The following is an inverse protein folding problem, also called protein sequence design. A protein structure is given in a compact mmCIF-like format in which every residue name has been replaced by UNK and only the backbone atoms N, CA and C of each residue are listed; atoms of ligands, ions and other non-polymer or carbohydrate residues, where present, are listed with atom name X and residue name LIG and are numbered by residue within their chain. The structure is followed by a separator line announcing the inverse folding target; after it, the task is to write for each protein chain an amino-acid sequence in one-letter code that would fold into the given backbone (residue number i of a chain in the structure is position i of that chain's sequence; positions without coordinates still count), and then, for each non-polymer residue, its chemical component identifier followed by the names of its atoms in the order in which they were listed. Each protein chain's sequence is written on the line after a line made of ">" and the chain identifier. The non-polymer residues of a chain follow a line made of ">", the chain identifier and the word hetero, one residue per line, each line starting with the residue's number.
data_IF_692865883650
#
_entry.id   IF_692865883650
#
_cell.length_a   1.000
_cell.length_b   1.000
_cell.length_c   1.000
_cell.angle_alpha   90.00
_cell.angle_beta   90.00
_cell.angle_gamma   90.00
#
_symmetry.space_group_name_H-M   'P 1'
#
loop_
_entity.id
_entity.type
_entity.pdbx_description
1 polymer ?
#
# COMPACT_ATOMS: atom_id res chain seq x y z
N UNK A 1 -37.09 -31.82 -54.23
CA UNK A 1 -36.74 -30.46 -54.54
C UNK A 1 -35.23 -30.58 -54.09
N UNK A 2 -34.11 -30.22 -54.32
CA UNK A 2 -33.08 -29.99 -53.52
C UNK A 2 -32.48 -28.25 -53.35
N UNK A 3 -31.86 -28.15 -52.17
CA UNK A 3 -31.64 -26.95 -51.41
C UNK A 3 -30.18 -26.45 -52.10
N UNK A 4 -30.10 -25.99 -52.98
CA UNK A 4 -28.55 -25.66 -53.56
C UNK A 4 -27.96 -25.17 -52.77
N UNK A 5 -26.05 -25.45 -52.50
CA UNK A 5 -25.17 -25.38 -51.94
C UNK A 5 -24.37 -24.01 -52.72
N UNK A 6 -24.31 -22.47 -51.91
CA UNK A 6 -23.45 -21.85 -52.27
C UNK A 6 -22.03 -21.47 -51.18
N UNK A 7 -21.14 -22.15 -51.59
CA UNK A 7 -19.57 -21.54 -51.34
C UNK A 7 -19.17 -20.43 -52.06
N UNK A 8 -19.31 -19.21 -51.57
CA UNK A 8 -18.99 -18.54 -52.12
C UNK A 8 -17.28 -17.98 -51.73
N UNK A 9 -16.28 -18.04 -52.55
CA UNK A 9 -14.59 -17.46 -52.14
C UNK A 9 -14.86 -16.16 -51.89
N UNK A 10 -13.65 -16.15 -50.55
CA UNK A 10 -13.42 -15.26 -49.94
C UNK A 10 -12.42 -14.03 -51.08
N UNK A 11 -13.06 -12.62 -51.09
CA UNK A 11 -12.05 -11.52 -51.50
C UNK A 11 -11.30 -11.52 -51.43
N UNK A 12 -10.36 -11.39 -52.56
CA UNK A 12 -8.53 -11.08 -51.91
C UNK A 12 -8.43 -9.84 -51.07
N UNK A 13 -9.11 -9.31 -51.32
CA UNK A 13 -9.38 -7.58 -50.52
C UNK A 13 -9.52 -8.50 -48.70
N UNK A 14 -9.84 -9.25 -47.96
CA UNK A 14 -9.67 -9.34 -47.25
C UNK A 14 -8.34 -10.31 -46.39
N UNK A 15 -7.62 -10.86 -47.52
CA UNK A 15 -6.48 -11.48 -47.08
C UNK A 15 -5.50 -10.30 -46.77
N UNK A 16 -5.77 -9.02 -47.84
CA UNK A 16 -4.78 -8.50 -48.11
C UNK A 16 -4.79 -7.23 -46.06
N UNK A 17 -5.68 -7.30 -45.74
CA UNK A 17 -6.14 -6.61 -44.85
C UNK A 17 -5.95 -7.06 -43.36
N UNK A 18 -5.52 -8.58 -43.53
CA UNK A 18 -5.18 -9.28 -42.61
C UNK A 18 -4.13 -9.24 -42.12
N UNK A 19 -3.15 -9.02 -43.53
CA UNK A 19 -1.84 -9.19 -43.12
C UNK A 19 -1.16 -7.68 -42.92
N UNK A 20 -1.73 -6.80 -43.53
CA UNK A 20 -1.91 -5.53 -43.10
C UNK A 20 -1.53 -5.21 -41.28
N UNK A 21 -2.96 -5.54 -40.54
CA UNK A 21 -3.58 -6.03 -39.21
C UNK A 21 -1.98 -6.43 -38.57
N UNK A 22 -1.40 -7.85 -39.38
CA UNK A 22 -0.33 -8.63 -38.65
C UNK A 22 0.84 -8.11 -38.89
N UNK A 23 1.01 -6.94 -39.68
CA UNK A 23 1.97 -6.39 -39.65
C UNK A 23 2.18 -5.11 -38.99
N UNK A 24 0.84 -4.59 -38.49
CA UNK A 24 0.63 -3.22 -37.63
C UNK A 24 1.10 -4.05 -36.01
N UNK A 25 0.00 -4.85 -35.87
CA UNK A 25 0.69 -6.00 -34.88
C UNK A 25 1.86 -6.17 -34.01
N UNK A 26 2.98 -6.40 -35.22
CA UNK A 26 4.34 -7.17 -34.91
C UNK A 26 4.95 -5.94 -34.35
N UNK A 27 4.94 -4.43 -35.59
CA UNK A 27 5.79 -3.95 -34.94
C UNK A 27 5.42 -3.06 -33.81
N UNK A 28 4.32 -2.95 -33.53
CA UNK A 28 3.55 -2.73 -32.12
C UNK A 28 4.42 -3.61 -30.85
N UNK A 29 4.15 -4.88 -31.06
CA UNK A 29 5.06 -5.45 -30.18
C UNK A 29 6.31 -5.57 -29.98
N UNK A 30 7.40 -5.03 -31.27
CA UNK A 30 8.35 -4.73 -31.44
C UNK A 30 8.64 -3.06 -30.32
N UNK A 31 8.08 -2.26 -30.56
CA UNK A 31 8.24 -0.85 -30.01
C UNK A 31 8.17 -0.89 -28.29
N UNK A 32 7.15 -2.03 -27.83
CA UNK A 32 6.49 -2.51 -26.57
C UNK A 32 7.89 -3.31 -26.04
N UNK A 33 8.46 -4.01 -26.22
CA UNK A 33 8.99 -5.17 -25.86
C UNK A 33 8.30 -6.11 -25.63
N UNK A 34 7.51 -6.36 -26.62
CA UNK A 34 6.62 -7.79 -25.98
C UNK A 34 7.43 -8.78 -27.17
N UNK A 35 8.00 -9.63 -26.48
CA UNK A 35 9.00 -10.42 -27.51
C UNK A 35 8.06 -11.86 -27.73
N UNK A 36 7.24 -12.39 -28.88
CA UNK A 36 6.50 -13.11 -29.39
C UNK A 36 7.67 -14.09 -29.61
N UNK A 37 8.17 -15.12 -28.64
CA UNK A 37 9.01 -16.19 -29.50
C UNK A 37 7.79 -17.63 -29.84
N UNK A 38 7.43 -17.46 -30.77
CA UNK A 38 7.18 -18.81 -31.57
C UNK A 38 7.72 -19.70 -32.43
N UNK A 39 8.40 -20.74 -31.87
CA UNK A 39 9.45 -21.61 -32.13
C UNK A 39 9.19 -22.37 -31.06
N UNK A 40 8.39 -23.94 -31.29
CA UNK A 40 8.40 -25.04 -31.01
C UNK A 40 10.40 -25.60 -30.30
N UNK A 41 10.17 -25.87 -29.10
CA UNK A 41 10.94 -26.94 -28.47
C UNK A 41 11.11 -26.67 -27.10
N UNK A 42 11.01 -27.93 -26.36
CA UNK A 42 11.36 -28.01 -25.36
C UNK A 42 11.64 -27.30 -23.68
N UNK A 43 10.12 -27.32 -23.16
CA UNK A 43 10.49 -27.50 -21.64
C UNK A 43 11.62 -27.36 -20.84
N UNK A 44 10.72 -26.69 -19.43
CA UNK A 44 11.78 -26.04 -18.44
C UNK A 44 12.75 -24.93 -18.30
N UNK A 45 13.48 -23.88 -19.17
CA UNK A 45 14.25 -22.86 -18.60
C UNK A 45 13.18 -21.92 -18.71
N UNK A 46 12.31 -21.35 -19.12
CA UNK A 46 11.81 -19.94 -18.89
C UNK A 46 11.09 -19.29 -17.81
N UNK A 47 10.86 -19.90 -16.61
CA UNK A 47 10.64 -19.71 -15.15
C UNK A 47 11.33 -19.38 -14.74
N UNK A 48 12.43 -19.40 -15.15
CA UNK A 48 14.06 -19.23 -13.63
C UNK A 48 14.32 -17.89 -14.85
N UNK A 49 14.35 -17.28 -16.23
CA UNK A 49 15.00 -16.35 -16.45
C UNK A 49 14.05 -14.93 -15.97
N UNK A 50 12.87 -15.36 -16.51
CA UNK A 50 11.95 -13.89 -15.18
C UNK A 50 11.73 -13.76 -14.12
N UNK A 51 12.23 -14.71 -13.28
CA UNK A 51 12.34 -14.90 -12.07
C UNK A 51 13.59 -13.95 -11.51
N UNK A 52 14.81 -13.75 -12.42
CA UNK A 52 16.07 -13.91 -12.36
C UNK A 52 16.23 -12.29 -12.32
N UNK A 53 15.63 -11.84 -13.65
CA UNK A 53 15.38 -10.05 -14.35
C UNK A 53 14.56 -9.50 -12.99
N UNK A 54 13.47 -10.23 -12.30
CA UNK A 54 13.10 -9.55 -11.12
C UNK A 54 14.28 -9.58 -10.19
N UNK A 55 14.78 -10.43 -9.82
CA UNK A 55 15.67 -10.29 -8.58
C UNK A 55 16.76 -9.67 -8.66
N UNK A 56 17.73 -9.17 -9.80
CA UNK A 56 18.74 -8.39 -10.21
C UNK A 56 18.12 -6.93 -9.79
N UNK A 57 16.98 -6.31 -10.56
CA UNK A 57 16.39 -5.77 -10.21
C UNK A 57 16.24 -4.81 -9.07
N UNK A 58 16.02 -5.61 -8.14
CA UNK A 58 15.61 -5.39 -6.36
C UNK A 58 16.88 -5.61 -5.48
N UNK A 59 18.17 -5.81 -6.30
CA UNK A 59 19.42 -6.02 -5.33
C UNK A 59 19.99 -4.98 -4.92
N UNK A 60 19.39 -3.78 -5.13
CA UNK A 60 19.84 -2.69 -4.07
C UNK A 60 18.77 -2.57 -3.12
N UNK A 61 17.97 -3.29 -2.87
CA UNK A 61 16.87 -2.69 -2.10
C UNK A 61 17.83 -3.81 -0.52
N UNK A 62 18.19 -2.85 0.76
CA UNK A 62 19.25 -3.33 1.66
C UNK A 62 18.02 -3.80 2.87
N UNK A 63 18.42 -5.23 3.16
CA UNK A 63 17.56 -5.79 4.18
C UNK A 63 18.36 -5.76 5.78
N UNK A 64 17.49 -5.29 6.96
CA UNK A 64 18.38 -5.93 8.19
C UNK A 64 18.55 -7.16 8.08
N UNK A 65 19.69 -7.67 9.05
CA UNK A 65 19.97 -9.27 9.24
C UNK A 65 18.58 -9.82 10.23
N UNK A 66 17.78 -9.37 10.66
CA UNK A 66 16.83 -9.76 11.64
C UNK A 66 15.88 -10.35 9.71
N UNK A 67 15.18 -9.05 9.22
CA UNK A 67 14.58 -9.46 8.43
C UNK A 67 15.13 -10.26 6.77
N UNK A 68 16.36 -10.43 7.04
CA UNK A 68 16.59 -11.47 5.97
C UNK A 68 16.81 -12.95 6.58
N UNK A 69 17.09 -12.71 7.62
CA UNK A 69 17.21 -14.11 8.48
C UNK A 69 15.57 -14.67 8.13
N UNK A 70 14.54 -13.94 8.80
CA UNK A 70 13.19 -14.33 8.75
C UNK A 70 12.87 -14.68 7.17
N UNK A 71 12.75 -13.67 6.51
CA UNK A 71 12.54 -14.40 4.79
C UNK A 71 13.33 -15.72 4.49
N UNK A 72 14.47 -15.40 4.85
CA UNK A 72 14.93 -16.90 4.29
C UNK A 72 14.61 -18.28 4.97
N UNK A 73 13.82 -18.06 6.02
CA UNK A 73 13.16 -19.15 6.89
C UNK A 73 11.69 -19.31 6.37
N UNK A 74 11.28 -18.55 6.01
CA UNK A 74 9.80 -18.66 5.34
C UNK A 74 9.29 -17.96 6.83
N UNK A 75 9.56 -17.51 7.64
CA UNK A 75 8.79 -17.11 8.92
C UNK A 75 8.60 -15.71 8.66
N UNK A 76 7.31 -15.23 9.39
CA UNK A 76 6.53 -13.90 9.10
C UNK A 76 7.33 -12.65 9.06
N UNK A 77 7.18 -11.57 7.95
CA UNK A 77 7.29 -10.20 8.64
C UNK A 77 6.25 -9.64 7.30
N UNK A 78 6.49 -8.27 9.01
CA UNK A 78 5.48 -7.25 8.72
C UNK A 78 6.16 -5.96 7.64
N UNK A 79 5.97 -5.73 7.29
CA UNK A 79 6.05 -3.93 6.61
C UNK A 79 5.54 -2.78 7.49
N UNK A 80 6.57 -1.66 7.71
CA UNK A 80 6.13 -0.72 8.42
C UNK A 80 6.15 0.87 7.99
N UNK A 81 5.45 1.72 7.44
CA UNK A 81 6.15 2.95 6.91
C UNK A 81 6.41 4.11 7.87
N UNK A 82 7.57 4.55 7.35
CA UNK A 82 8.18 5.81 8.22
C UNK A 82 7.70 7.06 8.33
N UNK A 83 6.86 7.49 7.38
CA UNK A 83 6.27 8.77 7.24
C UNK A 83 5.28 9.14 8.64
N UNK A 84 4.88 8.16 9.17
CA UNK A 84 3.70 8.22 10.68
C UNK A 84 5.17 8.55 11.68
N UNK A 85 6.53 8.17 11.20
CA UNK A 85 7.56 8.61 12.01
C UNK A 85 7.95 9.59 11.77
N UNK A 86 8.01 10.19 10.86
CA UNK A 86 8.76 11.55 10.55
C UNK A 86 7.41 12.56 11.03
N UNK A 87 6.54 12.46 10.37
CA UNK A 87 5.61 13.39 10.16
C UNK A 87 3.73 13.32 10.48
N UNK A 88 3.87 12.24 11.44
CA UNK A 88 2.47 11.93 12.10
C UNK A 88 2.56 12.64 13.64
N UNK A 89 3.74 12.46 14.04
CA UNK A 89 3.65 12.88 15.49
C UNK A 89 5.30 13.58 15.74
N UNK A 90 5.30 14.36 17.13
CA UNK A 90 6.52 14.89 17.41
C UNK A 90 7.48 13.99 18.34
N UNK A 91 8.11 14.75 18.08
CA UNK A 91 9.71 13.95 18.78
C UNK A 91 9.70 13.74 20.54
N UNK A 92 9.56 12.95 21.15
CA UNK A 92 10.17 11.41 21.28
C UNK A 92 9.03 10.89 21.21
N UNK A 93 7.33 11.29 20.93
CA UNK A 93 6.41 10.38 20.97
C UNK A 93 6.64 9.61 19.79
N UNK A 94 6.88 9.96 18.38
CA UNK A 94 6.91 9.56 17.77
C UNK A 94 8.14 7.80 17.65
N UNK A 95 8.99 8.34 18.11
CA UNK A 95 10.20 6.95 18.75
C UNK A 95 9.73 6.09 19.24
N UNK A 96 8.91 6.79 20.16
CA UNK A 96 8.58 5.48 21.15
C UNK A 96 6.92 4.48 20.25
N UNK A 97 6.14 5.55 19.91
CA UNK A 97 5.36 4.74 19.37
C UNK A 97 5.61 3.84 17.75
N UNK A 98 7.08 4.20 17.24
CA UNK A 98 7.07 2.66 16.49
C UNK A 98 7.46 2.19 17.11
N UNK A 99 8.25 2.35 18.14
CA UNK A 99 9.24 0.89 19.16
C UNK A 99 7.92 -0.02 19.41
N UNK A 100 6.96 0.51 20.00
CA UNK A 100 6.23 0.08 20.46
C UNK A 100 5.01 -1.21 19.42
N UNK A 101 4.91 -0.34 18.49
CA UNK A 101 4.64 -0.93 17.27
C UNK A 101 5.34 -2.26 16.65
N UNK A 102 6.76 -2.25 16.73
CA UNK A 102 7.44 -3.01 16.46
C UNK A 102 6.92 -4.24 17.35
N UNK A 103 7.70 -3.74 18.49
CA UNK A 103 7.31 -4.90 20.08
C UNK A 103 5.61 -5.53 19.92
N UNK A 104 4.72 -4.64 19.28
CA UNK A 104 3.36 -5.73 19.45
C UNK A 104 3.60 -6.58 18.35
N UNK A 105 4.11 -6.44 17.13
CA UNK A 105 4.03 -7.58 15.90
C UNK A 105 4.97 -8.52 16.37
N UNK A 106 6.18 -8.45 17.33
CA UNK A 106 7.47 -9.37 17.72
C UNK A 106 6.18 -10.38 18.75
N UNK A 107 5.47 -9.30 19.76
CA UNK A 107 4.71 -10.38 20.46
C UNK A 107 3.62 -11.25 19.64
N UNK A 108 3.23 -10.37 18.47
CA UNK A 108 2.30 -11.95 17.40
C UNK A 108 2.95 -12.50 16.84
N UNK A 109 4.30 -12.80 17.68
CA UNK A 109 4.91 -14.01 16.23
C UNK A 109 5.62 -13.82 15.23
N UNK A 110 5.42 -11.62 14.56
CA UNK A 110 5.88 -11.80 13.39
C UNK A 110 7.14 -10.90 13.40
N UNK A 111 8.10 -10.51 12.37
CA UNK A 111 9.09 -9.91 12.52
C UNK A 111 8.96 -8.22 12.10
N UNK A 112 9.25 -7.35 12.70
CA UNK A 112 8.96 -6.24 12.06
C UNK A 112 9.42 -5.52 10.87
N UNK A 113 9.66 -4.80 10.11
CA UNK A 113 10.67 -4.07 9.20
C UNK A 113 10.19 -2.58 8.70
N UNK A 114 10.36 -1.69 9.56
CA UNK A 114 10.61 -0.91 9.46
C UNK A 114 10.99 -0.20 7.84
N UNK A 115 10.52 0.47 7.08
CA UNK A 115 10.77 0.98 5.62
C UNK A 115 11.30 2.38 5.87
N UNK A 116 12.17 2.90 4.71
CA UNK A 116 12.88 4.12 4.49
C UNK A 116 13.79 4.15 3.48
N UNK A 117 14.17 5.37 3.11
CA UNK A 117 15.58 5.47 2.32
C UNK A 117 16.20 6.77 3.59
N UNK A 118 17.34 5.55 3.60
CA UNK A 118 18.83 6.31 4.37
C UNK A 118 20.11 6.52 3.67
N UNK A 119 20.13 7.74 3.51
CA UNK A 119 21.46 8.17 2.75
C UNK A 119 21.33 7.61 1.60
N UNK A 120 20.42 7.78 0.62
CA UNK A 120 20.44 6.84 -0.93
C UNK A 120 19.75 5.28 -0.95
N UNK A 121 20.35 4.84 0.10
CA UNK A 121 20.25 3.39 0.16
C UNK A 121 18.56 3.14 0.81
N UNK A 122 17.51 2.27 -0.04
CA UNK A 122 16.36 2.11 0.38
C UNK A 122 16.53 0.78 1.15
N UNK A 123 15.91 0.60 2.00
CA UNK A 123 15.89 -0.21 3.84
C UNK A 123 14.53 -0.74 3.71
N UNK A 124 14.48 -1.94 4.21
CA UNK A 124 13.55 -2.78 4.91
C UNK A 124 14.11 -3.63 6.24
N UNK A 125 13.71 -3.27 7.70
CA UNK A 125 14.31 -3.26 8.81
C UNK A 125 15.35 -2.07 8.88
N UNK A 126 14.83 -1.29 9.29
CA UNK A 126 15.79 -0.26 10.07
C UNK A 126 16.36 -0.65 11.53
N UNK A 127 17.83 -0.39 11.87
CA UNK A 127 18.24 -0.45 13.14
C UNK A 127 17.38 1.03 13.65
N UNK A 128 17.90 0.44 15.52
CA UNK A 128 16.94 1.42 16.29
C UNK A 128 17.97 3.26 16.01
N UNK A 129 18.90 2.79 15.87
CA UNK A 129 19.39 4.31 15.48
C UNK A 129 19.11 4.73 14.26
N UNK A 130 19.01 4.18 13.19
CA UNK A 130 18.38 5.07 11.56
C UNK A 130 17.02 5.47 12.16
N UNK A 131 16.26 4.20 12.95
CA UNK A 131 14.53 4.69 13.30
C UNK A 131 14.81 6.00 14.01
N UNK A 132 15.57 6.30 15.19
CA UNK A 132 16.14 6.99 15.61
C UNK A 132 16.26 8.64 14.66
N UNK A 133 17.35 8.32 14.02
CA UNK A 133 17.57 9.62 13.25
C UNK A 133 16.62 10.17 13.06
N UNK A 134 15.48 9.29 11.85
CA UNK A 134 13.94 9.58 10.87
C UNK A 134 13.35 10.55 12.30
N UNK A 135 13.51 9.35 13.41
CA UNK A 135 11.76 10.34 14.54
C UNK A 135 12.75 12.03 14.52
N UNK A 136 14.07 11.68 15.23
CA UNK A 136 14.70 13.38 15.55
C UNK A 136 14.53 14.64 14.22
N UNK A 137 15.08 13.85 12.85
CA UNK A 137 14.52 14.58 11.80
C UNK A 137 13.09 15.20 11.71
N UNK A 138 11.83 14.46 12.15
CA UNK A 138 11.37 14.89 11.69
C UNK A 138 10.35 15.81 10.81
N UNK A 139 9.87 16.71 10.61
CA UNK A 139 9.34 17.79 9.49
C UNK A 139 10.67 17.82 8.49
N UNK A 140 12.12 18.09 8.72
CA UNK A 140 13.31 18.02 7.99
C UNK A 140 13.42 16.94 6.98
N UNK A 141 12.60 15.44 7.47
CA UNK A 141 12.90 14.26 7.14
C UNK A 141 12.19 14.37 5.33
N UNK A 142 13.13 13.88 4.16
CA UNK A 142 11.97 13.87 3.11
C UNK A 142 10.85 12.98 3.18
N UNK A 143 9.30 13.17 2.49
CA UNK A 143 8.42 12.47 2.63
C UNK A 143 8.80 12.10 1.04
N UNK A 144 8.76 10.40 0.95
CA UNK A 144 8.98 10.23 -0.22
C UNK A 144 7.76 8.98 -0.74
N UNK A 145 7.04 9.46 -2.05
CA UNK A 145 6.34 8.61 -2.30
C UNK A 145 7.20 7.70 -3.63
N UNK A 146 6.26 6.71 -4.28
CA UNK A 146 7.04 5.93 -5.34
C UNK A 146 7.69 6.62 -6.50
N UNK A 147 7.31 7.76 -7.00
CA UNK A 147 8.35 9.15 -7.90
C UNK A 147 9.18 9.54 -6.86
N UNK A 148 9.08 9.79 -5.67
CA UNK A 148 10.31 9.78 -5.20
C UNK A 148 11.94 9.49 -4.56
N UNK A 149 11.47 7.94 -4.58
CA UNK A 149 12.58 6.90 -4.42
C UNK A 149 13.79 7.03 -5.41
N UNK A 150 13.50 7.40 -6.86
CA UNK A 150 14.41 7.37 -7.43
C UNK A 150 15.69 8.66 -7.16
N UNK A 151 14.84 10.14 -7.06
CA UNK A 151 15.26 10.69 -6.87
C UNK A 151 16.26 11.25 -5.19
N UNK A 152 15.24 10.28 -4.25
CA UNK A 152 16.01 9.86 -2.97
C UNK A 152 17.38 9.51 -2.94
N UNK A 153 17.26 7.71 -3.40
CA UNK A 153 18.04 7.13 -4.02
C UNK A 153 19.31 7.73 -4.53
N UNK A 154 18.96 8.55 -5.32
CA UNK A 154 20.11 9.50 -6.75
C UNK A 154 21.04 10.20 -5.93
N UNK A 155 20.32 11.09 -4.81
CA UNK A 155 20.72 12.44 -4.28
C UNK A 155 21.46 11.95 -3.33
N UNK A 156 21.06 10.55 -2.12
CA UNK A 156 21.93 10.37 -1.47
C UNK A 156 20.55 11.17 0.00
N UNK A 157 19.66 11.09 -0.41
CA UNK A 157 18.86 11.62 0.83
C UNK A 157 18.28 10.61 1.56
N UNK A 158 17.79 11.19 3.13
CA UNK A 158 17.33 10.25 3.71
C UNK A 158 15.65 10.88 3.67
N UNK A 159 14.95 9.93 3.50
CA UNK A 159 13.54 9.93 2.96
C UNK A 159 12.67 8.98 3.79
N UNK A 160 11.65 9.14 4.58
CA UNK A 160 10.74 8.79 5.35
C UNK A 160 9.43 8.33 3.94
N UNK A 161 9.14 6.69 3.81
CA UNK A 161 7.98 6.28 2.84
C UNK A 161 7.07 6.07 3.23
N UNK A 162 6.05 7.08 2.45
CA UNK A 162 4.44 6.71 2.28
C UNK A 162 3.83 5.25 1.94
N UNK A 163 2.80 5.08 2.56
CA UNK A 163 2.30 3.67 1.88
C UNK A 163 2.47 3.47 0.49
N UNK A 164 2.52 4.32 -0.62
CA UNK A 164 3.11 3.96 -2.17
C UNK A 164 4.21 3.64 -1.83
N UNK A 165 5.40 4.10 -1.34
CA UNK A 165 7.01 4.14 -1.11
C UNK A 165 7.07 2.77 -0.64
N UNK A 166 6.24 2.51 0.83
CA UNK A 166 6.44 1.25 1.56
C UNK A 166 5.81 0.15 0.43
N UNK A 167 4.79 0.11 -0.07
CA UNK A 167 4.87 -1.54 -0.85
C UNK A 167 5.59 -1.56 -1.82
N UNK A 168 5.64 -0.81 -2.45
CA UNK A 168 7.00 -1.09 -3.68
C UNK A 168 8.60 -1.67 -2.64
N UNK A 169 9.01 -0.84 -2.02
CA UNK A 169 10.20 -1.55 -1.27
C UNK A 169 9.68 -2.74 -0.65
N UNK A 170 8.67 -2.93 0.36
CA UNK A 170 8.01 -4.23 0.73
C UNK A 170 8.34 -5.30 -0.47
N UNK A 171 7.30 -4.90 -1.34
CA UNK A 171 7.01 -6.27 -2.10
C UNK A 171 8.51 -6.63 -2.84
N UNK A 172 9.63 -5.79 -3.45
CA UNK A 172 11.20 -6.16 -3.83
C UNK A 172 11.78 -6.51 -2.87
N UNK A 173 11.67 -6.65 -1.17
CA UNK A 173 11.69 -7.25 -0.70
C UNK A 173 11.45 -8.75 -0.20
N UNK A 174 10.35 -8.84 -0.78
CA UNK A 174 9.69 -10.14 -0.56
C UNK A 174 9.31 -10.73 0.39
N UNK A 175 8.50 -9.12 0.97
CA UNK A 175 7.32 -9.04 2.30
C UNK A 175 5.57 -8.60 1.75
N UNK A 176 4.72 -9.74 1.62
CA UNK A 176 3.50 -9.32 1.31
C UNK A 176 2.81 -8.84 2.50
N UNK A 177 2.71 -8.57 3.78
CA UNK A 177 1.66 -7.75 4.40
C UNK A 177 2.45 -6.59 4.93
N UNK A 178 2.02 -5.26 4.73
CA UNK A 178 2.14 -3.87 5.74
C UNK A 178 0.86 -3.72 6.29
N UNK A 179 1.82 -2.54 7.84
CA UNK A 179 0.55 -2.48 8.42
C UNK A 179 1.24 -0.83 8.65
N UNK A 180 0.24 0.10 8.57
CA UNK A 180 -0.36 1.60 8.43
C UNK A 180 -1.22 1.94 9.72
N UNK A 181 -1.17 3.28 9.62
CA UNK A 181 -2.93 3.74 10.57
C UNK A 181 -3.86 3.88 9.44
N UNK A 182 -3.31 4.35 8.09
CA UNK A 182 -4.46 4.57 7.24
C UNK A 182 -4.03 5.28 5.75
N UNK A 183 -4.68 4.26 4.82
CA UNK A 183 -4.26 4.23 3.80
C UNK A 183 -4.57 6.07 3.51
N UNK A 184 -3.86 6.44 2.49
CA UNK A 184 -4.15 8.02 1.42
C UNK A 184 -5.07 7.91 0.42
N UNK A 185 -5.93 8.41 0.48
CA UNK A 185 -7.10 8.60 -0.55
C UNK A 185 -7.73 9.65 -1.69
N UNK A 186 -8.73 10.23 -2.21
CA UNK A 186 -9.28 10.91 -3.01
C UNK A 186 -9.91 12.42 -1.89
N UNK A 187 -8.70 13.53 -1.67
CA UNK A 187 -8.78 14.90 -1.11
C UNK A 187 -10.42 14.82 -1.22
N UNK A 188 -11.39 15.40 -0.32
CA UNK A 188 -11.87 16.78 -0.21
C UNK A 188 -11.59 17.51 -1.73
N UNK A 189 -13.14 17.86 -2.26
CA UNK A 189 -13.06 18.72 -3.65
C UNK A 189 -12.28 17.94 -5.24
N UNK A 190 -11.63 16.34 -4.54
CA UNK A 190 -10.64 16.10 -5.80
C UNK A 190 -11.31 15.64 -7.12
N UNK A 191 -12.27 15.99 -7.23
CA UNK A 191 -13.00 16.28 -8.78
C UNK A 191 -12.40 17.51 -9.07
N UNK A 192 -12.52 18.23 -8.72
CA UNK A 192 -11.74 19.72 -9.02
C UNK A 192 -9.95 19.98 -9.15
N UNK A 193 -9.52 19.80 -8.28
CA UNK A 193 -8.31 19.43 -7.34
C UNK A 193 -7.27 18.15 -8.38
N UNK A 194 -7.86 17.43 -8.50
CA UNK A 194 -7.28 15.81 -8.45
C UNK A 194 -6.12 16.19 -7.99
N UNK A 195 -6.41 16.25 -6.60
CA UNK A 195 -5.70 15.64 -5.24
C UNK A 195 -5.77 14.45 -4.91
N UNK A 196 -5.06 13.57 -5.48
CA UNK A 196 -6.06 12.09 -5.14
C UNK A 196 -4.11 11.29 -4.66
N UNK A 197 -4.14 10.48 -4.11
CA UNK A 197 -3.20 9.89 -3.35
C UNK A 197 -2.47 8.90 -4.26
N UNK A 198 -0.84 9.14 -4.14
CA UNK A 198 -0.14 7.99 -5.01
C UNK A 198 -0.22 6.22 -4.38
N UNK A 199 -1.23 6.67 -3.43
CA UNK A 199 -1.51 5.19 -2.77
C UNK A 199 -2.43 4.31 -3.37
N UNK A 200 -3.42 4.81 -3.29
CA UNK A 200 -4.63 3.91 -4.48
C UNK A 200 -3.87 3.51 -5.88
N UNK A 201 -3.34 4.23 -6.57
CA UNK A 201 -2.69 3.84 -7.64
C UNK A 201 -1.55 2.33 -7.39
N UNK A 202 -0.87 2.48 -6.09
CA UNK A 202 0.40 1.74 -6.43
C UNK A 202 -0.84 0.50 -5.53
N UNK A 203 -1.57 0.50 -4.86
CA UNK A 203 -2.80 -0.55 -4.55
C UNK A 203 -3.06 -1.53 -5.96
N UNK A 204 -3.06 -0.23 -6.95
CA UNK A 204 -3.92 -1.07 -8.39
C UNK A 204 -2.63 -2.16 -8.72
N UNK A 205 -1.77 -1.73 -8.16
CA UNK A 205 -0.06 -2.62 -9.23
C UNK A 205 0.71 -3.15 -8.42
N UNK A 206 0.57 -3.15 -6.98
CA UNK A 206 1.47 -3.57 -6.38
C UNK A 206 1.28 -4.53 -5.15
N UNK A 207 1.15 -6.01 -5.37
CA UNK A 207 1.00 -6.84 -4.47
C UNK A 207 1.56 -7.38 -3.26
N UNK A 208 0.50 -6.19 -2.27
CA UNK A 208 1.04 -6.15 -0.94
C UNK A 208 0.14 -6.11 -0.07
N UNK A 209 -0.59 -6.88 0.86
CA UNK A 209 -1.38 -6.36 1.74
C UNK A 209 -1.31 -5.51 3.02
N UNK A 210 -2.17 -4.18 2.68
CA UNK A 210 -2.09 -3.22 3.62
C UNK A 210 -2.79 -3.68 4.80
N UNK A 211 -2.37 -3.67 5.73
CA UNK A 211 -3.51 -3.72 7.21
C UNK A 211 -3.75 -2.13 7.78
N UNK A 212 -4.74 -1.59 7.58
CA UNK A 212 -4.79 -0.51 8.49
C UNK A 212 -6.31 0.00 8.98
N UNK A 213 -6.60 1.32 9.52
CA UNK A 213 -7.75 1.50 9.48
C UNK A 213 -8.46 2.43 9.18
N UNK A 214 -8.77 1.98 7.87
CA UNK A 214 -9.35 2.99 6.34
C UNK A 214 -8.74 3.74 5.72
N UNK A 215 -9.18 4.44 5.38
CA UNK A 215 -8.67 5.94 4.82
C UNK A 215 -9.01 6.95 5.99
N UNK A 216 -7.59 7.86 5.66
CA UNK A 216 -7.49 9.01 6.88
C UNK A 216 -8.36 9.91 6.78
N UNK A 217 -9.13 10.24 8.22
CA UNK A 217 -10.20 10.99 8.29
C UNK A 217 -10.68 12.47 7.62
N UNK A 218 -9.75 12.59 7.27
CA UNK A 218 -9.61 14.28 5.86
C UNK A 218 -9.93 13.85 4.36
N UNK A 219 -9.93 12.38 4.10
CA UNK A 219 -10.17 12.02 3.02
C UNK A 219 -11.89 12.01 2.76
N UNK A 220 -12.29 12.09 1.39
CA UNK A 220 -13.41 11.60 1.15
C UNK A 220 -13.50 10.00 0.64
N UNK A 221 -13.99 9.19 1.98
CA UNK A 221 -14.40 7.61 1.44
C UNK A 221 -14.79 6.96 0.31
N UNK A 222 -16.37 7.71 0.01
CA UNK A 222 -16.76 7.37 -1.26
C UNK A 222 -16.43 7.03 -2.42
N UNK A 223 -15.70 8.47 -2.63
CA UNK A 223 -14.89 8.71 -3.69
C UNK A 223 -13.38 7.83 -4.11
N UNK A 224 -13.09 7.13 -2.70
CA UNK A 224 -11.65 6.57 -2.34
C UNK A 224 -11.99 5.35 -2.72
N UNK A 225 -13.27 4.91 -2.40
CA UNK A 225 -13.53 3.25 -2.54
C UNK A 225 -13.74 3.26 -4.06
N UNK A 226 -14.32 3.86 -5.07
CA UNK A 226 -14.87 4.27 -6.32
C UNK A 226 -13.27 4.02 -7.31
N UNK A 227 -12.10 4.95 -6.76
CA UNK A 227 -10.66 4.57 -7.22
C UNK A 227 -10.34 3.60 -7.10
N UNK A 228 -10.55 3.14 -5.21
CA UNK A 228 -10.34 1.52 -5.67
C UNK A 228 -10.62 0.30 -6.32
N UNK A 229 -12.18 0.84 -6.45
CA UNK A 229 -11.99 -0.40 -7.55
C UNK A 229 -11.79 -0.27 -9.02
N UNK A 230 -11.89 1.05 -9.00
CA UNK A 230 -11.11 1.38 -11.39
C UNK A 230 -10.01 0.35 -11.06
N UNK A 231 -9.13 0.94 -10.16
CA UNK A 231 -8.18 0.06 -9.37
C UNK A 231 -7.75 -1.07 -9.33
N UNK A 232 -8.52 -1.81 -9.25
CA UNK A 232 -8.70 -3.73 -9.04
C UNK A 232 -8.15 -4.00 -7.70
N UNK A 233 -8.20 -2.81 -6.85
CA UNK A 233 -7.72 -3.15 -5.36
C UNK A 233 -8.87 -3.76 -4.61
N UNK A 234 -8.51 -5.23 -4.05
CA UNK A 234 -8.87 -5.61 -3.13
C UNK A 234 -9.03 -5.30 -1.42
N UNK A 235 -10.44 -4.89 -1.42
CA UNK A 235 -10.58 -4.01 -0.61
C UNK A 235 -11.92 -5.21 0.72
N UNK A 236 -11.66 -5.34 1.87
CA UNK A 236 -12.33 -6.02 3.02
C UNK A 236 -12.43 -5.31 4.29
N UNK A 237 -13.17 -5.12 5.07
CA UNK A 237 -13.56 -4.64 6.29
C UNK A 237 -13.35 -5.87 7.51
N UNK A 238 -12.52 -5.74 8.50
CA UNK A 238 -11.92 -6.75 9.03
C UNK A 238 -13.23 -6.55 10.17
N UNK A 239 -13.82 -7.74 10.40
CA UNK A 239 -15.24 -8.11 11.67
C UNK A 239 -16.55 -6.89 11.23
N UNK A 240 -16.31 -6.36 10.39
CA UNK A 240 -17.77 -5.40 10.62
C UNK A 240 -17.85 -5.44 8.43
N UNK A 241 -19.17 -5.17 8.34
CA UNK A 241 -19.92 -4.82 6.95
C UNK A 241 -19.79 -3.16 6.58
N UNK A 242 -19.17 -2.09 7.54
CA UNK A 242 -19.12 -1.22 6.80
C UNK A 242 -17.62 -0.69 7.20
N UNK A 243 -17.30 0.05 6.01
CA UNK A 243 -15.97 0.46 6.14
C UNK A 243 -15.47 1.38 6.93
N UNK A 244 -14.73 1.38 7.86
CA UNK A 244 -14.00 2.60 9.23
C UNK A 244 -13.87 3.36 8.65
N UNK A 245 -14.05 4.77 9.49
CA UNK A 245 -13.47 5.89 9.09
C UNK A 245 -11.98 6.36 9.74
N UNK A 246 -10.79 5.49 10.10
CA UNK A 246 -9.83 6.38 10.91
C UNK A 246 -10.19 6.20 11.86
N UNK A 247 -10.67 7.17 12.66
CA UNK A 247 -11.18 7.42 14.04
C UNK A 247 -12.25 7.10 14.69
N UNK A 248 -13.22 6.64 13.57
CA UNK A 248 -14.87 6.35 13.85
C UNK A 248 -14.82 4.80 13.49
N UNK A 249 -15.37 3.36 13.83
CA UNK A 249 -15.83 2.67 13.49
C UNK A 249 -16.81 2.28 12.15
N UNK A 250 -17.73 3.49 11.74
CA UNK A 250 -18.46 3.65 11.02
C UNK A 250 -17.88 4.75 9.66
N UNK A 251 -18.48 4.66 9.07
CA UNK A 251 -18.04 5.38 7.56
C UNK A 251 -19.81 5.93 6.98
N UNK A 252 -20.64 4.51 7.46
CA UNK A 252 -21.65 5.27 6.22
C UNK A 252 -21.51 4.87 5.05
N UNK A 253 -20.15 4.25 4.83
CA UNK A 253 -20.12 3.62 3.42
C UNK A 253 -20.28 2.03 3.87
N UNK A 254 -20.53 1.18 2.84
CA UNK A 254 -20.42 0.07 2.65
C UNK A 254 -19.44 -0.85 2.49
N UNK A 255 -18.63 -1.59 3.18
CA UNK A 255 -17.34 -2.77 2.72
C UNK A 255 -18.03 -3.30 1.31
N UNK A 256 -16.92 -3.56 0.37
CA UNK A 256 -16.84 -4.33 -0.62
C UNK A 256 -16.48 -5.25 -0.49
N UNK A 257 -15.87 -5.76 0.42
CA UNK A 257 -16.16 -7.06 1.34
C UNK A 257 -15.75 -7.01 2.84
N UNK A 258 -15.96 -8.66 3.11
CA UNK A 258 -15.74 -8.82 4.91
C UNK A 258 -14.80 -10.15 4.95
N UNK A 259 -13.77 -9.79 5.70
CA UNK A 259 -13.47 -11.00 6.24
C UNK A 259 -13.28 -10.85 8.07
N UNK A 260 -13.61 -11.95 8.94
CA UNK A 260 -13.67 -12.00 9.92
C UNK A 260 -12.64 -12.58 10.83
N UNK A 261 -11.40 -13.17 10.30
CA UNK A 261 -10.48 -13.88 11.14
C UNK A 261 -9.17 -13.53 10.21
N UNK A 262 -8.04 -13.75 10.87
CA UNK A 262 -6.58 -13.56 10.67
C UNK A 262 -6.71 -14.45 9.05
N UNK A 263 -6.72 -15.91 9.70
CA UNK A 263 -6.79 -16.91 9.02
C UNK A 263 -7.48 -16.26 7.16
N UNK A 264 -8.85 -16.19 7.49
CA UNK A 264 -9.68 -15.11 6.04
C UNK A 264 -8.76 -14.29 5.15
N UNK A 265 -8.56 -13.11 6.13
CA UNK A 265 -7.67 -12.53 5.48
C UNK A 265 -6.35 -12.98 4.72
N UNK A 266 -6.01 -13.89 5.11
CA UNK A 266 -4.31 -14.78 5.19
C UNK A 266 -5.28 -15.60 3.52
N UNK A 267 -6.09 -16.08 3.76
CA UNK A 267 -5.98 -16.86 2.92
C UNK A 267 -6.83 -16.20 1.39
N UNK A 268 -7.20 -15.07 1.38
CA UNK A 268 -7.73 -13.58 0.52
C UNK A 268 -6.17 -13.54 -0.29
N UNK A 269 -5.60 -13.46 0.54
CA UNK A 269 -4.04 -12.91 0.47
C UNK A 269 -3.28 -13.68 -0.46
N UNK A 270 -3.51 -15.06 0.11
CA UNK A 270 -2.90 -16.24 -0.86
C UNK A 270 -3.48 -16.52 -2.24
N UNK A 271 -4.97 -16.07 -1.87
CA UNK A 271 -5.51 -16.80 -3.25
C UNK A 271 -5.25 -15.40 -4.40
N UNK A 272 -4.71 -14.37 -4.02
CA UNK A 272 -4.38 -13.58 -4.78
C UNK A 272 -2.85 -13.40 -5.44
N UNK A 273 -1.81 -14.18 -4.15
CA UNK A 273 -0.71 -14.06 -4.96
C UNK A 273 -0.56 -15.52 -5.98
N UNK A 274 -1.31 -16.38 -5.78
CA UNK A 274 -1.75 -17.92 -6.39
C UNK A 274 -2.14 -17.21 -7.84
N UNK A 275 -3.51 -16.88 -7.67
CA UNK A 275 -3.38 -15.94 -9.03
C UNK A 275 -2.58 -14.75 -9.72
N UNK A 276 -1.66 -14.65 -9.46
CA UNK A 276 -0.43 -13.73 -10.09
C UNK A 276 -0.93 -12.48 -9.81
N UNK A 277 -2.36 -12.00 -9.33
CA UNK A 277 -2.49 -10.75 -9.59
C UNK A 277 -1.82 -9.72 -9.11
N UNK A 278 -1.50 -8.92 -9.66
CA UNK A 278 -0.47 -7.54 -9.95
C UNK A 278 -1.03 -6.57 -8.35
N UNK A 279 -2.57 -6.25 -8.10
CA UNK A 279 -3.00 -5.79 -7.60
C UNK A 279 -2.49 -5.71 -5.89
N UNK A 280 -2.64 -4.96 -4.95
CA UNK A 280 -2.29 -5.45 -3.52
C UNK A 280 -4.08 -5.15 -2.81
N UNK A 281 -4.06 -5.62 -1.44
CA UNK A 281 -5.57 -5.43 -0.63
C UNK A 281 -4.90 -4.79 0.16
N UNK A 282 -6.41 -3.97 0.83
CA UNK A 282 -6.33 -3.57 1.97
C UNK A 282 -7.60 -4.13 3.11
N UNK A 283 -7.15 -4.19 3.76
CA UNK A 283 -7.97 -4.45 5.07
C UNK A 283 -7.93 -3.66 6.04
N UNK A 284 -9.35 -3.38 6.07
CA UNK A 284 -9.88 -1.97 7.12
C UNK A 284 -10.19 -2.23 8.04
N UNK A 285 -9.49 -2.24 9.55
CA UNK A 285 -9.43 -2.68 10.68
C UNK A 285 -10.11 -1.14 11.49
N UNK A 286 -11.51 -1.67 12.08
CA UNK A 286 -11.92 -0.88 13.24
C UNK A 286 -10.81 0.02 14.23
N UNK A 287 -11.01 1.05 14.09
CA UNK A 287 -10.19 1.09 15.85
C UNK A 287 -11.09 0.74 17.26
N UNK A 288 -10.17 0.25 18.31
CA UNK A 288 -11.18 -0.43 19.50
C UNK A 288 -11.85 0.60 20.22
N UNK A 289 -13.05 -0.20 20.60
CA UNK A 289 -14.02 0.32 20.65
C UNK A 289 -14.17 1.41 21.62
N UNK A 290 -12.94 1.26 22.79
CA UNK A 290 -12.62 2.35 24.16
C UNK A 290 -12.10 3.42 23.53
N UNK A 291 -11.84 3.86 22.08
CA UNK A 291 -11.12 5.24 21.36
C UNK A 291 -12.40 5.50 20.61
N UNK A 292 -13.60 5.03 20.74
CA UNK A 292 -14.74 5.34 19.39
C UNK A 292 -15.40 6.86 19.88
N UNK A 293 -15.69 6.93 21.51
CA UNK A 293 -16.04 7.94 21.99
C UNK A 293 -15.54 9.25 21.70
N UNK A 294 -14.56 9.70 21.19
CA UNK A 294 -13.57 10.30 20.78
C UNK A 294 -14.10 10.59 18.74
N UNK A 295 -14.69 10.04 18.60
CA UNK A 295 -14.76 10.21 16.93
C UNK A 295 -15.67 11.39 16.50
N UNK A 296 -16.61 11.96 17.21
CA UNK A 296 -16.94 12.96 16.73
C UNK A 296 -16.38 13.89 17.31
N UNK A 297 -16.00 14.29 18.36
CA UNK A 297 -14.91 15.42 18.85
C UNK A 297 -13.48 15.39 17.43
N UNK A 298 -13.49 14.27 17.55
CA UNK A 298 -11.79 14.28 15.98
C UNK A 298 -12.59 14.94 15.02
N UNK A 299 -14.19 14.56 14.61
CA UNK A 299 -14.20 14.35 13.43
C UNK A 299 -14.95 16.19 13.39
N UNK A 300 -15.39 16.57 14.27
CA UNK A 300 -15.64 18.07 14.23
C UNK A 300 -14.07 18.72 14.26
N UNK A 301 -13.13 18.55 14.97
CA UNK A 301 -12.10 19.10 14.71
C UNK A 301 -11.41 19.19 13.57
N UNK A 302 -11.73 17.69 12.76
CA UNK A 302 -10.79 17.65 11.38
C UNK A 302 -11.36 18.46 10.54
N UNK A 303 -13.34 18.18 10.68
CA UNK A 303 -13.45 19.81 10.09
C UNK A 303 -13.13 21.27 10.06
N UNK A 304 -12.79 21.78 10.87
CA UNK A 304 -12.81 22.78 11.15
C UNK A 304 -10.86 23.27 10.55
N UNK A 305 -10.09 22.05 11.04
CA UNK A 305 -8.79 22.08 10.72
C UNK A 305 -8.53 21.95 8.98
N UNK A 306 -9.96 21.55 8.15
CA UNK A 306 -10.26 21.42 6.28
C UNK A 306 -10.57 22.76 6.11
N UNK A 307 -11.23 23.62 6.67
CA UNK A 307 -11.77 24.98 6.72
C UNK A 307 -10.53 25.99 6.55
N UNK A 308 -9.63 25.64 7.83
CA UNK A 308 -8.12 26.55 8.38
C UNK A 308 -7.24 25.99 6.74
N UNK A 309 -7.03 25.16 6.13
CA UNK A 309 -6.06 24.38 5.43
C UNK A 309 -6.98 25.36 3.51
N UNK A 310 -7.82 25.39 3.71
CA UNK A 310 -8.68 26.24 2.64
C UNK A 310 -8.40 28.02 2.44
N UNK A 311 -8.49 28.60 4.24
CA UNK A 311 -8.39 29.58 3.61
C UNK A 311 -6.78 29.56 4.01
N UNK A 312 -5.97 29.09 4.49
CA UNK A 312 -4.47 29.09 4.30
C UNK A 312 -3.83 29.07 3.02
N UNK A 313 -4.73 28.28 1.78
CA UNK A 313 -4.02 27.71 0.59
C UNK A 313 -2.79 26.76 0.92
N UNK A 314 -2.61 25.62 1.76
CA UNK A 314 -1.98 24.69 1.83
C UNK A 314 -2.43 23.54 1.06
N UNK A 315 -1.66 22.94 -0.01
CA UNK A 315 -1.83 21.92 -1.26
C UNK A 315 -1.04 20.99 -0.90
N UNK A 316 -1.07 20.22 -1.53
CA UNK A 316 -0.67 18.60 -1.69
C UNK A 316 0.02 18.31 -0.76
N UNK A 317 1.14 17.69 -0.77
CA UNK A 317 1.54 16.71 0.03
C UNK A 317 1.78 17.37 1.75
N UNK A 318 1.67 18.75 1.73
CA UNK A 318 1.66 19.65 3.18
C UNK A 318 0.31 19.78 3.98
N UNK A 319 -0.89 19.25 3.06
CA UNK A 319 -2.29 19.20 3.88
C UNK A 319 -2.53 18.23 4.63
N UNK A 320 -1.83 16.72 4.67
CA UNK A 320 -2.18 15.95 5.68
C UNK A 320 -1.15 16.19 7.02
N UNK A 321 0.12 16.62 7.10
CA UNK A 321 0.40 16.75 8.14
C UNK A 321 0.00 17.99 9.31
N UNK A 322 -0.19 19.10 8.01
CA UNK A 322 -1.00 20.09 8.81
C UNK A 322 -2.38 19.65 9.42
N UNK A 323 -2.76 18.95 9.06
CA UNK A 323 -4.45 18.71 9.86
C UNK A 323 -4.07 18.09 10.68
N UNK A 324 -3.27 16.65 10.14
CA UNK A 324 -3.14 16.02 12.05
C UNK A 324 -2.44 16.77 12.89
N UNK A 325 -1.44 17.61 12.90
CA UNK A 325 -1.17 18.70 13.63
C UNK A 325 -2.13 19.22 14.75
N UNK A 326 -2.92 20.05 13.91
CA UNK A 326 -4.03 20.98 14.05
C UNK A 326 -5.34 20.36 14.47
N UNK A 327 -6.06 19.31 14.21
CA UNK A 327 -6.53 18.11 15.44
C UNK A 327 -5.77 17.80 16.78
N UNK A 328 -4.74 17.55 16.68
CA UNK A 328 -3.75 17.28 17.82
C UNK A 328 -4.03 18.38 18.81
N UNK A 329 -4.01 19.23 18.43
CA UNK A 329 -4.09 20.62 19.00
C UNK A 329 -5.35 21.05 19.54
N UNK A 330 -6.63 21.15 18.36
CA UNK A 330 -8.31 21.18 18.92
C UNK A 330 -8.52 20.22 19.98
N UNK A 331 -7.82 18.76 19.68
CA UNK A 331 -8.23 18.24 20.33
C UNK A 331 -7.56 17.45 22.08
N UNK A 332 -6.95 18.51 22.18
CA UNK A 332 -5.54 18.51 23.41
C UNK A 332 -4.84 17.27 23.63
N UNK A 333 -4.52 16.34 22.12
CA UNK A 333 -3.85 15.21 21.87
C UNK A 333 -4.26 13.84 21.79
N UNK A 334 -5.89 14.33 21.86
CA UNK A 334 -6.70 13.01 22.00
C UNK A 334 -6.39 12.70 21.15
N UNK A 335 -6.66 13.28 19.49
CA UNK A 335 -6.48 12.37 18.59
C UNK A 335 -5.31 11.77 18.33
N UNK A 336 -4.48 12.42 18.76
CA UNK A 336 -2.83 11.42 19.05
C UNK A 336 -2.98 10.33 19.73
N UNK A 337 -3.75 10.02 20.87
CA UNK A 337 -3.86 8.73 21.17
C UNK A 337 -4.49 7.64 20.45
N UNK A 338 -5.56 8.06 20.43
CA UNK A 338 -6.68 7.62 19.45
C UNK A 338 -5.57 6.58 17.95
N UNK A 339 -4.68 7.95 17.48
CA UNK A 339 -4.05 6.89 16.67
C UNK A 339 -2.57 6.32 16.95
N UNK A 340 -2.65 6.43 18.15
CA UNK A 340 -1.17 5.20 18.73
C UNK A 340 -2.21 3.71 18.54
N UNK A 341 -3.55 4.44 19.75
CA UNK A 341 -4.07 3.21 19.65
C UNK A 341 -4.14 2.26 18.66
N UNK A 342 -5.07 2.80 17.20
CA UNK A 342 -5.49 2.35 16.15
C UNK A 342 -4.15 1.44 15.46
N UNK A 343 -2.88 2.40 15.19
CA UNK A 343 -1.73 1.55 14.73
C UNK A 343 -1.83 0.41 15.59
N UNK A 344 -1.46 0.39 16.81
CA UNK A 344 -0.92 -0.94 17.48
C UNK A 344 -1.87 -1.91 17.29
N UNK A 345 -3.25 -1.57 17.48
CA UNK A 345 -4.30 -2.20 17.19
C UNK A 345 -3.99 -3.19 15.41
N UNK A 346 -3.87 -2.34 14.40
CA UNK A 346 -3.58 -2.60 13.14
C UNK A 346 -2.12 -3.63 12.66
N UNK A 347 -1.59 -3.27 13.86
CA UNK A 347 0.05 -3.96 13.99
C UNK A 347 -0.39 -5.53 14.52
N UNK A 348 -1.00 -5.64 15.56
CA UNK A 348 -1.77 -6.76 16.38
C UNK A 348 -2.06 -7.76 15.07
N UNK A 349 -3.36 -6.48 14.45
CA UNK A 349 -4.08 -7.75 13.08
C UNK A 349 -2.89 -8.01 12.17
N UNK A 350 -2.40 -7.33 12.00
CA UNK A 350 -1.75 -7.45 10.25
C UNK A 350 -0.30 -8.79 10.79
N UNK A 351 0.01 -8.73 11.93
CA UNK A 351 1.16 -9.85 12.44
C UNK A 351 0.51 -11.18 12.47
N UNK A 352 -0.90 -11.70 12.95
CA UNK A 352 -1.37 -12.37 13.27
C UNK A 352 -1.86 -13.11 11.13
N UNK A 353 -2.04 -12.04 10.43
CA UNK A 353 -2.34 -12.10 9.17
C UNK A 353 -1.49 -13.09 8.40
N UNK A 354 0.00 -12.08 8.66
CA UNK A 354 1.60 -12.61 8.04
C UNK A 354 1.89 -13.97 8.95
N UNK A 355 0.97 -14.64 10.05
CA UNK A 355 1.54 -15.56 10.87
C UNK A 355 1.11 -16.64 10.19
N UNK A 356 -0.62 -15.90 9.73
CA UNK A 356 -1.20 -17.56 9.15
C UNK A 356 -0.87 -17.73 7.75
N UNK A 357 -0.61 -16.33 6.79
CA UNK A 357 0.17 -16.34 5.20
C UNK A 357 1.46 -17.37 5.25
N UNK A 358 2.01 -16.91 5.92
CA UNK A 358 3.28 -17.87 6.64
C UNK A 358 2.97 -19.10 6.97
N UNK A 359 2.04 -19.92 7.15
CA UNK A 359 1.89 -21.45 7.59
C UNK A 359 1.29 -21.71 5.98
N UNK A 360 -0.07 -21.07 5.59
CA UNK A 360 -0.11 -21.36 4.03
C UNK A 360 0.93 -21.19 3.05
N UNK A 361 2.05 -20.63 3.08
CA UNK A 361 2.92 -20.85 1.96
C UNK A 361 3.98 -22.20 2.38
N UNK A 362 4.01 -22.77 3.42
CA UNK A 362 4.69 -23.62 3.85
C UNK A 362 4.02 -25.11 2.69
#
# INVERSE_FOLDING_TARGET
>A
MPVPSSSSPASPDATAAYRRIASIASHVALAYGIGTALTSSSSSSSSSAVRDVHRDAWAKVKLSDEVRRALRRGEPVVALESTIVAHGMPYPENLRTALEVEEVIRRCGATPATVAVVRGEPKVGLTRDELEDIARLGDRCAKASRRDLSHACGTGATAATTVSATMVLARAAGVDVFVTGGVGGVHRDGEHTMDVSADLIELGRTNVAVVCAGVKSILDIPKTLEVLETQGATVCAYGTDEFPAFFTRRSGCAAPARVDSPEEAAAVIKSGLDLNLANGSVFAVPIPIEHEALGEKIESATRRALDEVEQRGILGRDVTPYILKRVAELTGGESLKANIALVKNNAAVGARIAVHLARLNR
#
